data_IF_552885908196
#
_entry.id   IF_552885908196
#
_cell.length_a   1.000
_cell.length_b   1.000
_cell.length_c   1.000
_cell.angle_alpha   90.00
_cell.angle_beta   90.00
_cell.angle_gamma   90.00
#
_symmetry.space_group_name_H-M   'P 1'
#
loop_
_entity.id
_entity.type
_entity.pdbx_description
1 polymer ?
#
# COMPACT_ATOMS: atom_id res chain seq x y z
N UNK A 1 -8.39 -19.54 8.75
CA UNK A 1 -9.30 -20.50 9.54
C UNK A 1 -9.21 -20.67 11.67
N UNK A 2 -7.39 -21.02 11.83
CA UNK A 2 -7.01 -21.73 12.70
C UNK A 2 -6.85 -19.91 14.00
N UNK A 3 -6.76 -18.81 13.08
CA UNK A 3 -6.72 -17.75 13.79
C UNK A 3 -8.32 -17.34 14.33
N UNK A 4 -9.24 -16.98 13.17
CA UNK A 4 -10.50 -17.08 13.29
C UNK A 4 -11.16 -17.43 14.45
N UNK A 5 -10.45 -19.13 14.29
CA UNK A 5 -11.66 -20.14 15.73
C UNK A 5 -10.72 -19.69 16.93
N UNK A 6 -9.42 -19.37 17.22
CA UNK A 6 -8.43 -19.35 18.20
C UNK A 6 -8.82 -17.84 18.86
N UNK A 7 -8.69 -16.83 18.22
CA UNK A 7 -9.15 -15.16 18.44
C UNK A 7 -10.10 -14.68 17.98
N UNK A 8 -11.13 -15.26 17.62
CA UNK A 8 -12.38 -14.94 17.16
C UNK A 8 -12.17 -13.71 16.57
N UNK A 9 -11.52 -13.36 15.44
CA UNK A 9 -11.44 -12.49 14.34
C UNK A 9 -12.38 -12.25 13.00
N UNK A 10 -12.99 -11.65 12.83
CA UNK A 10 -13.93 -11.35 12.12
C UNK A 10 -13.22 -10.94 10.57
N UNK A 11 -12.55 -10.57 10.37
CA UNK A 11 -11.61 -10.20 9.44
C UNK A 11 -10.04 -10.16 9.72
N UNK A 12 -8.77 -10.18 8.47
CA UNK A 12 -7.77 -10.75 8.33
C UNK A 12 -6.93 -9.40 8.90
N UNK A 13 -7.78 -8.18 8.19
CA UNK A 13 -7.04 -6.45 8.63
C UNK A 13 -7.14 -6.30 10.18
N UNK A 14 -8.40 -6.81 10.60
CA UNK A 14 -8.99 -6.64 12.25
C UNK A 14 -7.56 -7.34 13.20
N UNK A 15 -7.73 -8.65 12.76
CA UNK A 15 -6.79 -9.47 13.11
C UNK A 15 -5.48 -9.16 13.60
N UNK A 16 -4.96 -8.16 12.31
CA UNK A 16 -3.54 -7.58 12.86
C UNK A 16 -3.05 -6.38 14.09
N UNK A 17 -4.31 -5.84 14.72
CA UNK A 17 -4.14 -5.21 15.70
C UNK A 17 -4.68 -5.92 16.91
N UNK A 18 -4.75 -7.24 17.10
CA UNK A 18 -4.59 -8.10 18.15
C UNK A 18 -3.92 -7.85 19.38
N UNK A 19 -3.97 -7.56 20.35
CA UNK A 19 -2.57 -7.73 21.29
C UNK A 19 -2.20 -8.73 21.81
N UNK A 20 -1.48 -9.83 20.65
CA UNK A 20 -0.78 -11.15 20.98
C UNK A 20 -0.03 -10.72 22.42
N UNK A 21 -0.13 -12.23 23.18
CA UNK A 21 0.78 -11.95 24.47
C UNK A 21 2.13 -12.26 24.28
N UNK A 22 2.86 -12.95 23.22
CA UNK A 22 4.21 -12.96 22.68
C UNK A 22 4.08 -12.71 21.32
N UNK A 23 5.60 -12.44 20.78
CA UNK A 23 6.16 -11.72 19.97
C UNK A 23 6.18 -12.75 18.89
N UNK A 24 6.15 -14.44 19.38
CA UNK A 24 6.27 -15.84 18.53
C UNK A 24 4.74 -15.69 17.75
N UNK A 25 3.45 -15.66 18.93
CA UNK A 25 2.28 -15.26 18.17
C UNK A 25 2.15 -14.13 17.19
N UNK A 26 2.67 -12.87 17.58
CA UNK A 26 2.50 -11.86 16.64
C UNK A 26 3.26 -12.10 15.46
N UNK A 27 4.20 -12.84 15.06
CA UNK A 27 4.81 -12.79 13.83
C UNK A 27 4.23 -14.69 13.21
N UNK A 28 3.57 -15.03 13.56
CA UNK A 28 3.10 -16.21 12.91
C UNK A 28 1.93 -15.69 12.15
N UNK A 29 1.09 -14.83 12.78
CA UNK A 29 0.49 -13.95 12.20
C UNK A 29 0.65 -13.19 11.21
N UNK A 30 1.26 -12.05 11.66
CA UNK A 30 2.06 -11.32 10.60
C UNK A 30 2.80 -11.77 9.13
N UNK A 31 3.61 -13.33 9.56
CA UNK A 31 4.27 -13.92 8.67
C UNK A 31 2.91 -14.14 7.77
N UNK A 32 2.27 -15.10 7.73
CA UNK A 32 1.32 -15.20 6.86
C UNK A 32 0.60 -14.33 6.15
N UNK A 33 0.59 -13.47 6.61
CA UNK A 33 -0.58 -12.20 6.11
C UNK A 33 0.31 -11.62 4.99
N UNK A 34 1.84 -11.34 5.51
CA UNK A 34 2.86 -10.80 4.58
C UNK A 34 3.15 -11.61 3.46
N UNK A 35 3.13 -13.02 3.82
CA UNK A 35 3.13 -14.08 2.52
C UNK A 35 2.09 -13.92 1.58
N UNK A 36 1.09 -14.06 1.80
CA UNK A 36 -0.46 -14.22 1.39
C UNK A 36 -0.07 -12.36 0.34
N UNK A 37 -0.40 -11.46 0.96
CA UNK A 37 -0.59 -10.17 0.63
C UNK A 37 0.86 -9.72 -0.33
N UNK A 38 2.32 -10.02 0.36
CA UNK A 38 3.00 -9.50 -0.36
C UNK A 38 3.94 -10.11 -1.01
N UNK A 39 4.14 -11.36 -1.20
CA UNK A 39 4.79 -11.89 -1.85
C UNK A 39 3.81 -13.84 -2.60
N UNK A 40 2.94 -13.28 -2.56
CA UNK A 40 1.59 -14.38 -3.47
C UNK A 40 1.57 -13.10 -4.32
N UNK A 41 1.47 -13.75 -5.69
CA UNK A 41 1.05 -12.97 -6.88
C UNK A 41 -0.75 -12.44 -6.78
N UNK A 42 -0.65 -11.46 -7.07
CA UNK A 42 -2.70 -11.13 -7.14
C UNK A 42 -3.50 -12.18 -7.91
N UNK A 43 -5.14 -12.59 -7.50
CA UNK A 43 -5.57 -13.74 -8.17
C UNK A 43 -6.21 -12.90 -9.18
N UNK A 44 -6.13 -12.01 -9.35
CA UNK A 44 -6.90 -11.15 -10.41
C UNK A 44 -5.44 -10.09 -11.74
N UNK A 45 -5.75 -9.94 -13.14
CA UNK A 45 -4.75 -9.31 -13.45
C UNK A 45 -5.01 -7.86 -13.41
N UNK A 46 -5.53 -7.24 -12.47
CA UNK A 46 -6.26 -6.06 -12.85
C UNK A 46 -4.73 -5.03 -12.94
N UNK A 47 -3.59 -4.94 -12.11
CA UNK A 47 -2.71 -4.26 -11.90
C UNK A 47 -2.00 -4.19 -13.50
N UNK A 48 -1.57 -5.60 -14.17
CA UNK A 48 -1.32 -6.00 -15.22
C UNK A 48 -2.63 -5.01 -16.44
N UNK A 49 -3.42 -5.07 -16.39
CA UNK A 49 -4.34 -4.37 -17.21
C UNK A 49 -4.32 -3.03 -16.91
N UNK A 50 -4.28 -2.53 -15.60
CA UNK A 50 -3.84 -1.27 -15.59
C UNK A 50 -2.87 -0.71 -16.22
N UNK A 51 -0.98 -1.32 -15.95
CA UNK A 51 -0.46 -1.22 -16.55
C UNK A 51 -0.61 -1.26 -18.27
N UNK A 52 -1.15 -1.97 -18.76
CA UNK A 52 -1.64 -2.01 -20.52
C UNK A 52 -2.02 -0.65 -20.44
N UNK A 53 -2.85 -0.04 -19.90
CA UNK A 53 -3.38 1.27 -20.14
C UNK A 53 -2.81 2.64 -20.38
N UNK A 54 -1.85 2.74 -19.47
CA UNK A 54 -1.04 3.57 -18.83
C UNK A 54 1.08 3.79 -19.44
N UNK A 55 1.45 2.29 -19.66
CA UNK A 55 2.73 2.01 -20.27
C UNK A 55 3.15 3.21 -21.25
N UNK A 56 2.45 3.34 -22.35
CA UNK A 56 3.04 4.53 -23.07
C UNK A 56 2.37 5.87 -22.89
N UNK A 57 1.99 6.25 -21.10
CA UNK A 57 1.73 7.52 -21.21
C UNK A 57 2.99 8.23 -19.80
N UNK A 58 3.15 9.58 -19.99
CA UNK A 58 3.60 9.62 -19.05
C UNK A 58 3.33 9.89 -17.80
N UNK A 59 2.80 8.49 -16.75
CA UNK A 59 2.00 8.07 -15.67
C UNK A 59 3.26 8.39 -14.38
N UNK A 60 2.58 8.46 -12.99
CA UNK A 60 2.90 8.89 -12.02
C UNK A 60 1.59 7.62 -10.84
N UNK A 61 2.10 6.81 -10.72
CA UNK A 61 1.50 5.52 -9.09
C UNK A 61 1.70 6.55 -7.71
N UNK A 62 0.49 7.27 -7.26
CA UNK A 62 0.71 7.05 -6.25
C UNK A 62 -0.38 6.60 -5.20
N UNK A 63 0.48 5.60 -4.23
CA UNK A 63 -0.57 4.21 -3.73
C UNK A 63 -0.54 4.07 -2.31
N UNK A 64 -1.66 4.08 -1.34
CA UNK A 64 -1.49 3.62 0.05
C UNK A 64 -1.85 2.58 0.40
N UNK A 65 -1.59 1.43 -1.20
CA UNK A 65 -1.20 0.03 -0.77
C UNK A 65 -0.01 0.07 -0.21
N UNK A 66 0.21 -1.30 0.25
CA UNK A 66 1.43 -1.96 0.97
C UNK A 66 2.40 -3.19 0.69
N UNK A 67 1.00 -3.91 -0.34
CA UNK A 67 1.53 -5.18 -0.73
C UNK A 67 2.35 -5.31 -2.29
N UNK A 68 2.94 -4.02 -2.78
CA UNK A 68 3.86 -4.27 -3.34
C UNK A 68 3.27 -4.58 -4.98
N UNK A 69 2.42 -5.08 -4.99
CA UNK A 69 1.54 -5.48 -6.28
C UNK A 69 1.82 -4.77 -7.50
N UNK A 70 1.87 -3.09 -7.33
CA UNK A 70 1.98 -2.58 -8.41
C UNK A 70 3.37 -2.67 -9.17
N UNK A 71 4.81 -3.17 -7.97
CA UNK A 71 6.09 -3.78 -8.80
C UNK A 71 5.77 -4.79 -9.44
N UNK A 72 5.58 -5.94 -8.50
CA UNK A 72 4.85 -7.02 -9.51
C UNK A 72 4.61 -7.27 -10.80
N UNK A 73 3.72 -6.41 -10.77
CA UNK A 73 2.86 -6.28 -12.32
C UNK A 73 4.07 -5.31 -13.54
N UNK A 74 5.25 -5.40 -12.75
CA UNK A 74 6.05 -4.74 -13.38
C UNK A 74 5.61 -2.98 -13.73
N UNK A 75 4.97 -1.94 -13.06
CA UNK A 75 4.97 -0.66 -13.05
C UNK A 75 6.40 -0.35 -12.83
N UNK A 76 6.95 1.00 -13.06
CA UNK A 76 8.16 1.28 -12.72
C UNK A 76 8.75 1.99 -11.89
N UNK A 77 9.64 1.80 -10.90
CA UNK A 77 9.77 1.77 -9.40
C UNK A 77 10.12 3.10 -9.38
N UNK A 78 10.53 4.01 -10.52
CA UNK A 78 10.36 5.40 -10.38
C UNK A 78 9.42 6.41 -10.15
N UNK A 79 8.54 5.55 -10.96
CA UNK A 79 7.40 6.21 -11.27
C UNK A 79 5.86 5.92 -10.00
N UNK A 80 6.44 5.69 -9.05
CA UNK A 80 5.56 5.05 -8.17
C UNK A 80 5.98 5.87 -6.85
N UNK A 81 5.06 5.89 -5.75
CA UNK A 81 5.34 6.25 -4.20
C UNK A 81 4.06 5.94 -3.64
N UNK A 82 4.57 4.62 -2.82
CA UNK A 82 3.92 4.19 -1.86
C UNK A 82 4.11 4.41 -0.06
N UNK A 83 2.78 5.16 0.15
CA UNK A 83 3.24 6.68 1.46
C UNK A 83 2.86 5.88 2.30
N UNK A 84 2.50 4.81 2.69
CA UNK A 84 1.84 3.89 3.86
C UNK A 84 3.03 2.87 3.95
N UNK A 85 4.55 2.35 3.39
CA UNK A 85 5.29 1.51 3.78
C UNK A 85 4.42 0.78 3.05
N UNK A 86 5.62 -0.45 3.37
CA UNK A 86 5.64 -1.74 2.22
C UNK A 86 5.95 -3.29 3.25
N UNK A 87 4.87 -4.10 2.84
CA UNK A 87 4.74 -5.36 3.94
C UNK A 87 6.28 -5.92 3.60
N UNK A 88 7.18 -5.78 2.86
CA UNK A 88 8.23 -6.50 2.44
C UNK A 88 9.60 -5.82 3.21
N UNK A 89 9.17 -4.84 4.50
CA UNK A 89 10.16 -3.97 5.12
C UNK A 89 9.90 -4.34 6.43
N UNK A 90 10.88 -4.33 6.85
CA UNK A 90 11.03 -4.54 8.52
C UNK A 90 11.39 -3.10 8.74
N UNK A 91 11.11 -2.36 9.96
CA UNK A 91 11.85 -1.10 10.70
C UNK A 91 12.25 -1.34 12.71
N UNK A 92 12.51 -0.95 13.11
CA UNK A 92 12.75 -0.82 14.71
C UNK A 92 11.27 -0.31 15.10
N UNK A 93 10.95 -1.39 15.93
CA UNK A 93 9.63 -1.00 16.54
C UNK A 93 9.46 0.48 17.29
N UNK A 94 10.75 0.68 17.93
CA UNK A 94 10.93 1.89 18.46
C UNK A 94 11.85 2.80 17.51
N UNK A 95 11.89 3.54 16.88
CA UNK A 95 13.03 4.13 15.52
C UNK A 95 14.17 4.57 16.21
N UNK A 96 14.86 3.67 16.19
CA UNK A 96 16.60 4.61 16.78
C UNK A 96 17.12 4.85 15.79
N UNK A 97 16.83 4.84 13.97
CA UNK A 97 16.96 5.27 12.92
C UNK A 97 16.08 5.21 12.16
N UNK A 98 16.14 5.64 11.01
CA UNK A 98 15.83 6.39 9.93
C UNK A 98 16.28 5.16 8.38
N UNK A 99 16.13 3.72 8.90
CA UNK A 99 16.27 2.55 8.65
C UNK A 99 15.46 1.46 7.80
N UNK A 100 14.90 1.01 6.84
CA UNK A 100 14.31 -0.50 6.89
C UNK A 100 15.58 -1.30 6.33
N UNK A 101 14.52 -2.68 6.53
CA UNK A 101 15.36 -3.79 5.72
C UNK A 101 14.40 -4.90 5.60
N UNK A 102 14.98 -5.42 4.37
CA UNK A 102 14.15 -6.76 3.68
C UNK A 102 13.50 -7.94 4.58
N UNK A 103 12.60 -8.54 4.34
CA UNK A 103 12.10 -9.26 5.33
C UNK A 103 12.20 -10.81 4.61
N UNK A 104 12.28 -10.71 3.66
CA UNK A 104 11.55 -12.00 2.54
C UNK A 104 11.67 -13.22 2.76
N UNK A 105 13.08 -13.10 3.25
CA UNK A 105 13.91 -14.32 3.89
C UNK A 105 13.00 -15.06 5.63
N UNK A 106 13.29 -13.92 6.17
CA UNK A 106 12.92 -14.16 6.94
C UNK A 106 11.72 -14.68 7.52
N UNK A 107 10.54 -14.14 6.27
CA UNK A 107 8.84 -14.57 6.82
C UNK A 107 8.98 -15.49 5.82
N UNK A 108 9.68 -16.31 4.69
CA UNK A 108 9.50 -17.28 4.24
C UNK A 108 9.78 -18.14 5.52
N UNK A 109 10.90 -18.11 6.27
CA UNK A 109 11.64 -18.88 7.01
C UNK A 109 10.79 -19.02 8.23
N UNK A 110 9.82 -18.16 8.50
CA UNK A 110 8.96 -18.23 9.76
C UNK A 110 7.65 -18.97 8.83
N UNK A 111 7.01 -18.59 7.87
CA UNK A 111 5.75 -19.79 7.34
C UNK A 111 6.27 -20.56 7.28
N UNK A 112 7.29 -21.25 6.99
CA UNK A 112 7.54 -22.85 6.47
C UNK A 112 8.11 -23.39 7.92
N UNK A 113 8.46 -22.80 9.03
CA UNK A 113 8.93 -23.67 10.08
C UNK A 113 7.85 -23.27 11.39
N UNK A 114 6.75 -22.70 11.49
CA UNK A 114 5.76 -22.39 12.20
C UNK A 114 5.09 -23.72 12.89
N UNK A 115 5.12 -23.84 14.24
CA UNK A 115 4.35 -24.68 14.55
C UNK A 115 3.34 -24.06 16.06
N UNK A 116 1.95 -24.52 15.93
CA UNK A 116 1.40 -24.64 17.01
C UNK A 116 1.19 -23.36 17.28
N UNK A 117 0.87 -22.20 16.23
CA UNK A 117 0.68 -20.81 15.85
C UNK A 117 1.75 -20.51 16.80
N UNK A 118 2.72 -20.72 16.44
CA UNK A 118 4.09 -20.10 16.62
C UNK A 118 5.14 -20.08 16.04
N UNK A 119 6.18 -19.21 15.45
CA UNK A 119 7.26 -18.93 14.98
C UNK A 119 8.15 -19.47 16.01
N UNK A 120 9.00 -20.07 15.51
CA UNK A 120 10.47 -20.23 16.24
C UNK A 120 11.11 -18.93 16.71
N UNK A 121 11.77 -19.42 17.68
CA UNK A 121 11.97 -17.67 18.62
C UNK A 121 12.93 -16.87 17.73
N UNK A 122 14.06 -17.76 17.61
CA UNK A 122 15.14 -17.33 16.63
C UNK A 122 14.79 -16.52 15.78
N UNK A 123 13.79 -16.58 15.11
CA UNK A 123 13.06 -15.99 13.74
C UNK A 123 12.37 -14.40 14.48
N UNK A 124 12.20 -14.68 15.27
CA UNK A 124 11.90 -13.16 15.89
C UNK A 124 12.84 -11.64 15.98
N UNK A 125 12.27 -11.00 14.69
CA UNK A 125 13.33 -10.31 14.23
C UNK A 125 13.89 -9.01 15.11
N UNK A 126 14.82 -8.76 15.54
CA UNK A 126 15.81 -7.57 16.37
C UNK A 126 16.00 -6.87 15.24
N UNK A 127 16.55 -5.93 15.58
CA UNK A 127 17.18 -4.56 15.31
C UNK A 127 18.51 -4.30 15.55
N UNK A 128 19.61 -4.60 14.29
CA UNK A 128 20.90 -4.91 14.20
C UNK A 128 21.68 -3.81 14.89
N UNK A 129 20.96 -2.57 15.00
CA UNK A 129 21.50 -1.52 15.83
C UNK A 129 21.42 -1.06 17.00
N UNK A 130 20.44 -1.58 17.66
CA UNK A 130 19.57 -1.31 19.11
C UNK A 130 19.18 -3.04 19.79
N UNK A 131 19.20 -3.78 19.26
CA UNK A 131 18.89 -5.25 19.84
C UNK A 131 17.12 -5.32 20.05
N UNK A 132 16.16 -3.76 19.85
CA UNK A 132 15.01 -4.12 20.23
C UNK A 132 14.16 -4.57 18.94
N UNK A 133 13.00 -5.08 19.39
CA UNK A 133 12.14 -6.10 18.31
C UNK A 133 12.33 -4.96 17.00
N UNK A 134 11.71 -5.85 15.93
CA UNK A 134 11.46 -4.74 15.01
C UNK A 134 9.72 -5.69 14.55
N UNK A 135 9.10 -4.27 13.74
CA UNK A 135 7.86 -4.61 13.14
C UNK A 135 8.01 -4.27 11.55
N UNK A 136 6.91 -4.45 11.23
CA UNK A 136 6.94 -4.20 9.66
C UNK A 136 6.99 -2.69 9.36
N UNK A 137 7.45 -2.22 8.15
CA UNK A 137 7.60 -1.05 7.66
C UNK A 137 5.55 -0.32 7.52
N UNK A 138 5.05 -0.27 8.40
CA UNK A 138 3.40 -0.04 8.14
C UNK A 138 3.20 1.77 8.94
N UNK A 139 2.71 2.21 7.94
CA UNK A 139 2.03 3.54 8.72
C UNK A 139 1.04 3.01 9.42
N UNK A 140 0.66 3.04 10.83
CA UNK A 140 -0.53 2.98 11.80
C UNK A 140 -0.11 3.91 12.95
N UNK A 141 1.09 4.54 13.20
CA UNK A 141 1.11 5.48 14.09
C UNK A 141 2.23 6.40 13.50
N UNK A 142 3.17 6.74 14.92
CA UNK A 142 4.04 7.65 14.77
C UNK A 142 5.08 7.34 14.76
N UNK A 143 5.59 6.31 14.54
CA UNK A 143 6.82 5.40 15.10
C UNK A 143 7.09 5.06 13.19
N UNK A 144 6.34 5.30 12.44
CA UNK A 144 6.26 5.21 11.00
C UNK A 144 7.48 5.63 10.31
N UNK A 145 8.88 4.95 10.08
CA UNK A 145 10.26 5.30 9.61
C UNK A 145 10.00 5.26 7.93
N UNK A 146 10.60 6.43 7.61
CA UNK A 146 10.82 7.14 6.27
C UNK A 146 11.73 7.08 6.30
N UNK A 147 12.14 5.92 5.04
CA UNK A 147 13.82 6.04 4.76
C UNK A 147 13.67 7.17 3.96
N UNK A 148 15.67 6.61 3.07
CA UNK A 148 15.89 7.27 1.68
C UNK A 148 15.18 7.20 0.80
N UNK A 149 14.67 5.95 0.57
CA UNK A 149 13.58 5.65 -0.23
C UNK A 149 12.71 5.79 -0.66
N UNK A 150 12.11 6.05 0.63
CA UNK A 150 10.30 6.78 0.79
C UNK A 150 10.70 8.56 0.17
N UNK A 151 12.24 9.30 0.75
CA UNK A 151 11.97 10.69 0.52
C UNK A 151 12.03 10.93 -0.48
N UNK A 152 12.90 9.78 -1.10
CA UNK A 152 13.48 10.16 -2.82
C UNK A 152 12.27 9.65 -3.68
N UNK A 153 10.91 8.86 -3.45
CA UNK A 153 9.74 8.37 -4.07
C UNK A 153 8.91 9.72 -3.76
N UNK A 154 8.22 10.17 -2.82
CA UNK A 154 7.85 11.53 -2.44
C UNK A 154 8.81 12.81 -3.64
N UNK A 155 9.59 12.81 -3.61
CA UNK A 155 10.36 13.81 -4.61
C UNK A 155 10.08 14.02 -5.43
N UNK A 156 10.05 12.71 -6.47
CA UNK A 156 9.88 12.25 -7.43
C UNK A 156 8.34 12.42 -7.96
N UNK A 157 7.47 12.13 -6.93
CA UNK A 157 6.26 12.49 -7.29
C UNK A 157 5.91 13.86 -7.08
N UNK A 158 6.46 14.49 -6.42
CA UNK A 158 6.69 16.34 -6.00
C UNK A 158 7.08 16.95 -7.73
N UNK A 159 7.58 16.65 -7.70
CA UNK A 159 8.29 16.92 -9.34
C UNK A 159 7.73 16.55 -10.55
N UNK A 160 6.91 15.48 -10.46
CA UNK A 160 5.82 15.11 -11.92
C UNK A 160 4.94 16.25 -11.54
N UNK A 161 4.46 16.14 -10.57
CA UNK A 161 3.15 17.41 -10.12
C UNK A 161 3.90 18.22 -10.68
N UNK A 162 5.16 19.02 -10.27
CA UNK A 162 5.20 20.79 -10.61
C UNK A 162 5.26 20.69 -12.10
N UNK A 163 6.11 19.45 -12.69
CA UNK A 163 6.04 19.55 -14.20
C UNK A 163 4.51 19.76 -15.09
N UNK A 164 4.03 19.22 -14.21
CA UNK A 164 2.82 18.66 -15.23
C UNK A 164 1.22 19.69 -14.62
N UNK A 165 1.83 20.63 -13.69
CA UNK A 165 0.76 21.65 -13.61
C UNK A 165 0.73 22.30 -14.77
N UNK A 166 -0.79 22.89 -15.30
CA UNK A 166 -1.36 23.37 -16.16
C UNK A 166 -1.33 22.54 -17.44
N UNK A 167 -0.86 21.33 -17.50
CA UNK A 167 -1.26 20.37 -18.85
C UNK A 167 -2.16 19.58 -18.39
N UNK A 168 -2.80 19.31 -19.77
CA UNK A 168 -3.91 17.68 -19.76
C UNK A 168 -3.45 16.90 -18.62
N UNK A 169 -4.09 16.71 -17.39
CA UNK A 169 -3.78 15.55 -16.83
C UNK A 169 -4.91 14.89 -15.94
N UNK A 170 -4.91 13.82 -16.03
CA UNK A 170 -5.93 12.57 -15.65
C UNK A 170 -5.33 12.17 -14.23
N UNK A 171 -6.42 13.08 -13.23
CA UNK A 171 -6.33 11.95 -12.06
C UNK A 171 -7.18 11.24 -11.68
N UNK A 172 -6.84 9.47 -12.25
CA UNK A 172 -7.36 8.52 -12.07
C UNK A 172 -7.50 7.88 -10.53
N UNK A 173 -8.42 7.88 -10.02
CA UNK A 173 -8.62 7.19 -8.70
C UNK A 173 -9.02 5.82 -8.78
N UNK A 174 -8.65 4.83 -8.20
CA UNK A 174 -8.79 3.25 -7.98
C UNK A 174 -9.13 2.82 -6.59
N UNK A 175 -10.51 2.88 -6.41
CA UNK A 175 -10.84 2.11 -4.91
C UNK A 175 -10.46 2.56 -3.69
N UNK A 176 -10.22 4.33 -3.64
CA UNK A 176 -9.45 4.25 -2.37
C UNK A 176 -10.72 4.92 -1.65
N UNK A 177 -10.92 4.46 -0.56
CA UNK A 177 -11.69 4.69 0.16
C UNK A 177 -12.01 6.02 1.23
N UNK A 178 -12.85 6.04 2.01
CA UNK A 178 -12.82 7.23 3.41
C UNK A 178 -11.95 6.95 4.17
N UNK A 179 -11.50 5.87 4.81
CA UNK A 179 -10.67 5.50 6.06
C UNK A 179 -9.42 6.45 5.89
N UNK A 180 -8.36 6.79 4.55
CA UNK A 180 -7.82 7.34 4.49
C UNK A 180 -7.37 8.16 3.17
N UNK A 181 -8.70 9.47 3.45
CA UNK A 181 -8.84 10.25 1.99
C UNK A 181 -7.97 11.31 1.89
N UNK A 182 -7.36 11.48 2.46
CA UNK A 182 -6.39 12.96 2.63
C UNK A 182 -5.49 12.82 1.98
N UNK A 183 -4.85 11.48 1.45
CA UNK A 183 -3.14 10.63 0.37
C UNK A 183 -3.84 11.56 -0.72
N UNK A 184 -4.86 10.47 -1.04
CA UNK A 184 -5.41 10.55 -2.99
C UNK A 184 -6.61 11.55 -2.86
N UNK A 185 -7.45 11.17 -2.48
CA UNK A 185 -8.92 11.13 -2.89
C UNK A 185 -9.09 13.17 -2.63
N UNK A 186 -8.84 13.17 -1.19
CA UNK A 186 -8.92 15.55 -0.69
C UNK A 186 -7.92 15.54 -1.64
N UNK A 187 -6.81 15.42 -2.07
CA UNK A 187 -5.76 15.35 -2.93
C UNK A 187 -5.77 15.65 -4.27
N UNK A 188 -6.22 14.50 -4.97
CA UNK A 188 -6.40 14.65 -6.37
C UNK A 188 -8.03 16.43 -6.53
N UNK A 189 -8.99 15.44 -5.81
CA UNK A 189 -9.82 16.88 -5.68
C UNK A 189 -9.38 18.47 -5.71
N UNK A 190 -8.47 18.74 -4.51
CA UNK A 190 -7.92 19.92 -4.85
C UNK A 190 -7.13 20.27 -5.98
N UNK A 191 -6.15 19.59 -6.62
CA UNK A 191 -5.87 19.37 -7.61
C UNK A 191 -6.46 20.12 -8.99
N UNK A 192 -7.88 19.05 -8.85
CA UNK A 192 -8.61 18.98 -10.12
C UNK A 192 -9.56 20.66 -10.06
N UNK A 193 -9.79 21.33 -8.82
CA UNK A 193 -10.48 21.97 -8.34
C UNK A 193 -9.51 23.23 -9.17
N UNK A 194 -8.06 23.30 -8.72
CA UNK A 194 -7.00 24.26 -9.01
C UNK A 194 -6.75 24.13 -10.32
N UNK A 195 -6.40 23.19 -10.54
CA UNK A 195 -5.93 22.94 -12.23
C UNK A 195 -6.72 23.00 -13.67
N UNK A 196 -6.79 24.30 -14.40
CA UNK A 196 -7.41 24.21 -15.31
C UNK A 196 -7.98 23.10 -16.31
N UNK A 197 -6.71 22.88 -16.42
CA UNK A 197 -6.60 21.22 -17.37
C UNK A 197 -6.95 19.72 -16.92
N UNK A 198 -6.90 19.71 -15.70
CA UNK A 198 -7.28 18.94 -15.00
C UNK A 198 -8.55 18.11 -15.41
N UNK A 199 -8.62 16.66 -15.18
CA UNK A 199 -9.56 15.70 -15.19
C UNK A 199 -9.74 15.01 -13.95
N UNK A 200 -10.78 14.58 -13.13
CA UNK A 200 -10.91 13.74 -12.06
C UNK A 200 -11.35 12.45 -13.08
N UNK A 201 -11.07 11.26 -12.36
CA UNK A 201 -11.90 9.88 -12.92
C UNK A 201 -11.90 8.59 -11.61
N UNK A 202 -12.94 8.27 -11.01
CA UNK A 202 -13.18 7.57 -9.85
C UNK A 202 -13.50 6.21 -10.32
N UNK A 203 -12.88 5.28 -10.12
CA UNK A 203 -13.65 4.02 -10.72
C UNK A 203 -13.52 3.59 -8.78
N UNK A 204 -15.05 3.06 -8.34
CA UNK A 204 -15.01 2.80 -7.16
C UNK A 204 -16.75 2.07 -6.72
N UNK A 205 -16.84 0.60 -6.53
CA UNK A 205 -17.65 -0.15 -6.23
C UNK A 205 -18.40 0.59 -4.86
N UNK A 206 -19.63 1.25 -4.80
CA UNK A 206 -19.85 2.02 -3.52
C UNK A 206 -19.63 3.05 -3.44
N UNK A 207 -18.23 3.44 -3.56
CA UNK A 207 -17.89 4.83 -3.50
C UNK A 207 -17.75 5.63 -4.55
N UNK A 208 -18.22 5.55 -5.66
CA UNK A 208 -17.60 6.66 -7.20
C UNK A 208 -18.27 8.08 -7.05
N UNK A 209 -17.57 8.86 -6.55
CA UNK A 209 -18.39 10.50 -6.51
C UNK A 209 -17.28 11.84 -6.64
N UNK A 210 -17.94 12.68 -7.03
CA UNK A 210 -16.90 13.99 -6.80
C UNK A 210 -17.58 14.40 -5.72
N UNK A 211 -16.77 15.77 -5.72
CA UNK A 211 -17.32 16.98 -4.94
C UNK A 211 -18.16 17.97 -5.91
N UNK A 212 -19.06 18.44 -5.92
CA UNK A 212 -19.71 19.60 -6.62
C UNK A 212 -18.66 20.67 -7.43
N UNK A 213 -17.81 21.22 -6.22
CA UNK A 213 -16.79 21.75 -7.04
C UNK A 213 -16.12 21.60 -8.35
N UNK A 214 -16.09 19.95 -8.38
CA UNK A 214 -14.98 19.19 -9.60
C UNK A 214 -16.08 18.73 -10.42
N UNK A 215 -17.09 17.98 -10.19
CA UNK A 215 -18.25 17.32 -10.66
C UNK A 215 -18.26 17.57 -12.50
N UNK A 216 -18.05 19.22 -12.78
CA UNK A 216 -17.64 19.23 -14.54
C UNK A 216 -16.62 18.84 -14.87
N UNK A 217 -15.79 18.66 -14.32
CA UNK A 217 -14.40 17.97 -14.50
C UNK A 217 -14.54 16.29 -14.43
N UNK A 218 -15.63 16.22 -13.77
CA UNK A 218 -15.31 14.44 -13.12
C UNK A 218 -16.05 13.73 -14.11
N UNK A 219 -15.79 12.06 -14.00
CA UNK A 219 -15.89 10.72 -14.58
C UNK A 219 -16.12 10.07 -13.32
N UNK A 220 -17.02 9.36 -12.54
CA UNK A 220 -17.18 8.75 -11.65
C UNK A 220 -17.99 7.61 -12.15
N UNK A 221 -17.23 5.88 -12.21
CA UNK A 221 -17.82 4.54 -12.64
C UNK A 221 -18.03 4.00 -11.47
N UNK A 222 -19.43 3.81 -10.79
CA UNK A 222 -19.88 3.15 -9.47
C UNK A 222 -19.45 1.25 -10.40
N UNK A 223 -18.33 1.19 -10.11
CA UNK A 223 -18.20 -0.68 -10.60
C UNK A 223 -16.78 -1.24 -10.07
N UNK A 224 -16.55 -2.45 -10.56
CA UNK A 224 -15.47 -3.30 -10.30
C UNK A 224 -14.15 -2.91 -11.30
N UNK A 225 -13.01 -2.39 -10.67
CA UNK A 225 -12.07 -2.02 -10.98
C UNK A 225 -11.66 -2.91 -12.33
N UNK A 226 -11.62 -4.58 -12.12
CA UNK A 226 -11.18 -4.77 -13.21
C UNK A 226 -11.96 -5.01 -14.33
N UNK A 227 -13.62 -5.63 -13.84
CA UNK A 227 -14.49 -5.19 -15.08
C UNK A 227 -14.43 -3.93 -16.41
N UNK A 228 -14.19 -2.50 -15.43
CA UNK A 228 -14.03 -1.21 -16.02
C UNK A 228 -12.70 -1.45 -16.93
N UNK A 229 -11.75 -2.13 -16.45
CA UNK A 229 -10.52 -1.75 -16.97
C UNK A 229 -10.13 -3.05 -18.30
N UNK A 230 -11.42 -3.90 -18.19
CA UNK A 230 -11.17 -4.96 -19.44
C UNK A 230 -11.84 -4.41 -20.63
N UNK A 231 -12.84 -3.22 -20.26
CA UNK A 231 -13.41 -2.75 -20.93
C UNK A 231 -13.02 -1.43 -22.15
N UNK A 232 -11.81 -1.01 -21.48
CA UNK A 232 -11.03 0.07 -22.18
C UNK A 232 -9.62 -0.72 -22.76
#
# INVERSE_FOLDING_TARGET
HDFAEKYHFSDMYSGGFYPFDTLEEYWVYWSRYIWINRYTPAPKPVYEDLLGLVKNKDYFVLTTNVDHQFQNAGFDKHRLFYTQGDYGLFQCNKPCCQKTYDNEATIRQMVEQQKGMRVPTELVPHCPLCGKPMTMNLRCDDTFVQDEGWYSASERYTDFLRRHKGLKVLFLELGAGMNTPTIIKFSFWRMVNEWKNATYACINLGEAYAPREIQANSICINEDIGNVLKQL
#
